data_IF_719403296106
#
_entry.id   IF_719403296106
#
_cell.length_a   1.000
_cell.length_b   1.000
_cell.length_c   1.000
_cell.angle_alpha   90.00
_cell.angle_beta   90.00
_cell.angle_gamma   90.00
#
_symmetry.space_group_name_H-M   'P 1'
#
loop_
_entity.id
_entity.type
_entity.pdbx_description
1 polymer ?
#
# COMPACT_ATOMS: atom_id res chain seq x y z
N UNK A 1 -28.77 3.00 68.31
CA UNK A 1 -29.66 2.28 67.36
C UNK A 1 -30.61 3.07 66.33
N UNK A 2 -30.44 2.85 65.07
CA UNK A 2 -30.42 3.24 63.73
C UNK A 2 -30.18 3.52 62.71
N UNK A 3 -29.86 2.25 61.84
CA UNK A 3 -29.34 2.83 60.34
C UNK A 3 -30.77 2.99 59.71
N UNK A 4 -30.47 3.81 58.84
CA UNK A 4 -31.19 4.08 57.86
C UNK A 4 -30.84 3.90 56.37
N UNK A 5 -31.80 2.92 55.51
CA UNK A 5 -31.54 2.82 54.31
C UNK A 5 -31.62 4.01 53.23
N UNK A 6 -30.39 3.85 51.98
CA UNK A 6 -31.43 4.98 51.42
C UNK A 6 -30.66 3.84 49.63
N UNK A 7 -31.13 3.89 48.91
CA UNK A 7 -31.13 3.31 47.97
C UNK A 7 -30.37 3.91 46.53
N UNK A 8 -29.98 2.63 46.12
CA UNK A 8 -29.77 2.58 44.10
C UNK A 8 -29.43 3.96 43.42
N UNK A 9 -28.63 4.05 42.97
CA UNK A 9 -28.60 4.26 41.44
C UNK A 9 -27.35 3.76 40.25
N UNK A 10 -28.40 2.58 39.39
CA UNK A 10 -26.80 2.00 38.47
C UNK A 10 -26.32 2.86 37.13
N UNK A 11 -25.00 3.71 37.61
CA UNK A 11 -24.78 4.49 36.06
C UNK A 11 -24.71 3.14 34.41
N UNK A 12 -25.48 3.71 33.88
CA UNK A 12 -25.28 2.94 32.38
C UNK A 12 -24.03 3.57 31.96
N UNK A 13 -23.19 2.48 31.77
CA UNK A 13 -21.93 2.66 30.83
C UNK A 13 -22.57 2.74 29.42
N UNK A 14 -22.90 3.90 28.69
CA UNK A 14 -22.80 3.82 27.25
C UNK A 14 -21.70 3.83 26.99
N UNK A 15 -20.99 2.92 26.10
CA UNK A 15 -20.41 3.22 25.23
C UNK A 15 -21.04 3.53 24.07
N UNK A 16 -19.74 5.08 23.49
CA UNK A 16 -19.76 5.65 22.45
C UNK A 16 -20.32 4.79 21.03
N UNK A 17 -21.00 5.11 20.22
CA UNK A 17 -21.62 4.37 19.00
C UNK A 17 -20.48 5.20 18.14
N UNK A 18 -19.14 4.41 17.42
CA UNK A 18 -18.33 4.32 16.60
C UNK A 18 -19.06 5.17 15.16
N UNK A 19 -18.78 6.29 15.18
CA UNK A 19 -19.17 6.90 13.61
C UNK A 19 -18.78 8.54 13.34
N UNK A 20 -18.28 9.06 14.50
CA UNK A 20 -18.21 10.42 14.56
C UNK A 20 -16.99 10.65 14.28
N UNK A 21 -15.98 10.11 13.40
CA UNK A 21 -14.48 10.70 12.87
C UNK A 21 -14.85 12.26 12.57
N UNK A 22 -13.42 12.85 13.29
CA UNK A 22 -13.44 14.00 12.59
C UNK A 22 -13.42 14.67 11.00
N UNK A 23 -14.20 15.48 10.91
CA UNK A 23 -14.10 15.96 9.22
C UNK A 23 -12.77 15.92 8.36
N UNK A 24 -11.67 16.15 9.16
CA UNK A 24 -9.80 15.85 8.79
C UNK A 24 -9.55 14.87 8.45
N UNK A 25 -10.17 13.76 9.73
CA UNK A 25 -9.84 12.23 9.17
C UNK A 25 -10.29 11.62 8.04
N UNK A 26 -11.80 12.18 8.01
CA UNK A 26 -12.36 11.70 7.09
C UNK A 26 -12.10 12.24 5.57
N UNK A 27 -11.49 13.48 5.34
CA UNK A 27 -10.95 13.37 4.45
C UNK A 27 -9.07 13.41 4.00
N UNK A 28 -8.55 13.18 4.99
CA UNK A 28 -7.37 12.18 5.28
C UNK A 28 -7.57 10.44 4.53
N UNK A 29 -8.67 10.25 5.27
CA UNK A 29 -8.69 8.74 4.64
C UNK A 29 -9.07 8.27 3.28
N UNK A 30 -10.12 9.11 2.68
CA UNK A 30 -10.63 9.47 1.44
C UNK A 30 -9.48 9.88 0.28
N UNK A 31 -8.49 10.45 0.64
CA UNK A 31 -7.37 10.78 0.16
C UNK A 31 -6.55 9.27 0.04
N UNK A 32 -6.42 8.62 0.73
CA UNK A 32 -5.41 7.15 0.74
C UNK A 32 -6.86 6.35 0.05
N UNK A 33 -7.78 6.33 0.16
CA UNK A 33 -8.46 5.38 -0.67
C UNK A 33 -8.38 5.76 -2.16
N UNK A 34 -8.58 7.08 -2.67
CA UNK A 34 -8.20 7.48 -3.69
C UNK A 34 -6.81 7.14 -4.48
N UNK A 35 -6.14 7.32 -3.87
CA UNK A 35 -4.87 7.20 -4.09
C UNK A 35 -4.32 6.05 -4.28
N UNK A 36 -4.68 4.98 -3.07
CA UNK A 36 -4.18 3.15 -3.18
C UNK A 36 -5.57 3.19 -5.05
N UNK A 37 -6.32 3.28 -4.70
CA UNK A 37 -7.06 3.19 -5.99
C UNK A 37 -6.52 2.99 -7.50
N UNK A 38 -6.25 4.46 -7.09
CA UNK A 38 -5.67 5.25 -8.65
C UNK A 38 -4.20 4.30 -9.34
N UNK A 39 -3.51 3.92 -8.06
CA UNK A 39 -2.30 3.35 -7.80
C UNK A 39 -2.70 1.58 -8.64
N UNK A 40 -3.62 0.99 -7.92
CA UNK A 40 -4.00 -0.53 -8.42
C UNK A 40 -4.72 -0.65 -9.64
N UNK A 41 -5.72 0.24 -10.14
CA UNK A 41 -6.41 0.46 -11.55
C UNK A 41 -5.37 1.06 -12.71
N UNK A 42 -3.88 1.23 -12.34
CA UNK A 42 -2.86 1.49 -13.44
C UNK A 42 -3.00 0.77 -14.58
N UNK A 43 -2.81 0.30 -15.63
CA UNK A 43 -2.02 -0.70 -16.47
C UNK A 43 -1.04 -1.49 -16.24
N UNK A 44 -1.29 -2.88 -16.21
CA UNK A 44 -0.36 -3.78 -15.78
C UNK A 44 -0.12 -4.80 -16.65
N UNK A 45 1.59 -4.83 -17.14
CA UNK A 45 1.34 -6.05 -18.02
C UNK A 45 1.32 -7.57 -17.28
N UNK A 46 0.76 -8.55 -18.09
CA UNK A 46 0.58 -10.15 -17.01
C UNK A 46 1.80 -10.72 -17.22
N UNK A 47 2.47 -10.91 -15.65
CA UNK A 47 3.84 -11.86 -15.83
C UNK A 47 3.68 -12.61 -16.90
N UNK A 48 4.91 -13.69 -17.51
CA UNK A 48 5.24 -14.71 -18.00
C UNK A 48 4.54 -15.62 -17.00
N UNK A 49 5.43 -15.52 -15.30
CA UNK A 49 4.94 -16.45 -14.69
C UNK A 49 3.60 -16.37 -14.03
N UNK A 50 2.62 -15.39 -14.40
CA UNK A 50 1.13 -15.99 -14.34
C UNK A 50 0.77 -16.34 -15.10
N UNK A 51 1.12 -15.88 -16.74
CA UNK A 51 0.71 -17.20 -17.65
C UNK A 51 1.06 -18.68 -17.83
N UNK A 52 2.22 -18.63 -17.32
CA UNK A 52 2.55 -20.40 -17.46
C UNK A 52 1.86 -20.79 -16.11
N UNK A 53 1.54 -20.54 -15.08
CA UNK A 53 1.17 -20.78 -13.96
C UNK A 53 -0.56 -21.44 -14.94
N UNK A 54 -1.29 -20.34 -15.29
CA UNK A 54 -2.34 -20.15 -16.06
C UNK A 54 -2.51 -21.22 -16.90
N UNK A 55 -1.92 -22.04 -17.58
CA UNK A 55 -1.09 -22.91 -18.45
C UNK A 55 -1.23 -24.50 -17.88
N UNK A 56 -0.48 -24.29 -16.94
CA UNK A 56 -0.12 -25.41 -16.10
C UNK A 56 -1.05 -26.11 -15.45
N UNK A 57 -1.73 -25.33 -14.58
CA UNK A 57 -2.97 -25.49 -13.62
C UNK A 57 -4.32 -25.63 -14.27
N UNK A 58 -4.18 -24.45 -14.68
CA UNK A 58 -5.88 -23.84 -15.51
C UNK A 58 -5.83 -24.95 -16.79
N UNK A 59 -4.61 -25.07 -17.10
CA UNK A 59 -4.98 -25.68 -18.30
C UNK A 59 -5.38 -24.25 -19.83
N UNK A 60 -4.89 -23.23 -19.57
CA UNK A 60 -5.37 -21.96 -20.18
C UNK A 60 -4.52 -21.63 -21.04
N UNK A 61 -4.90 -22.15 -22.48
CA UNK A 61 -4.23 -21.68 -23.93
C UNK A 61 -4.07 -20.08 -23.77
N UNK A 62 -2.71 -19.43 -24.74
CA UNK A 62 -2.55 -17.81 -24.71
C UNK A 62 -3.96 -17.07 -25.36
N UNK A 63 -4.36 -17.58 -26.10
CA UNK A 63 -5.84 -17.41 -27.06
C UNK A 63 -6.88 -17.40 -26.18
N UNK A 64 -7.19 -18.17 -24.54
CA UNK A 64 -8.42 -18.04 -23.88
C UNK A 64 -8.01 -17.38 -22.53
N UNK A 65 -6.73 -16.10 -22.51
CA UNK A 65 -6.46 -15.91 -21.28
C UNK A 65 -7.66 -15.18 -21.05
N UNK A 66 -8.00 -14.27 -21.70
CA UNK A 66 -8.92 -13.02 -22.06
C UNK A 66 -10.28 -13.44 -21.70
N UNK A 67 -10.66 -14.49 -22.06
CA UNK A 67 -12.12 -15.13 -21.39
C UNK A 67 -11.59 -15.92 -20.14
N UNK A 68 -10.52 -16.47 -19.69
CA UNK A 68 -10.54 -16.88 -18.35
C UNK A 68 -10.40 -15.98 -17.41
N UNK A 69 -9.32 -14.49 -17.81
CA UNK A 69 -9.56 -13.38 -17.00
C UNK A 69 -11.22 -12.81 -16.44
N UNK A 70 -12.17 -12.76 -17.36
CA UNK A 70 -13.08 -11.98 -17.51
C UNK A 70 -14.63 -13.04 -17.11
N UNK A 71 -14.39 -14.16 -16.90
CA UNK A 71 -15.53 -14.89 -17.16
C UNK A 71 -15.76 -16.44 -16.20
N UNK A 72 -14.05 -16.84 -16.19
CA UNK A 72 -13.24 -17.73 -14.88
C UNK A 72 -12.93 -17.61 -13.91
N UNK A 73 -12.28 -15.99 -13.70
CA UNK A 73 -12.00 -15.62 -12.52
C UNK A 73 -12.43 -15.68 -11.48
N UNK A 74 -14.12 -15.87 -11.22
CA UNK A 74 -14.95 -15.47 -10.48
C UNK A 74 -15.18 -16.79 -9.77
N UNK A 75 -15.03 -18.08 -10.03
CA UNK A 75 -14.97 -19.70 -9.61
C UNK A 75 -13.55 -19.81 -8.93
N UNK A 76 -12.46 -18.74 -9.13
CA UNK A 76 -11.16 -19.19 -8.05
C UNK A 76 -11.62 -19.26 -6.99
N UNK A 77 -10.90 -19.80 -5.53
CA UNK A 77 -11.29 -19.54 -4.85
C UNK A 77 -10.35 -17.87 -4.30
N UNK A 78 -10.35 -17.29 -3.61
CA UNK A 78 -9.36 -16.34 -2.68
C UNK A 78 -8.06 -16.46 -2.96
N UNK A 79 -7.46 -17.61 -1.92
CA UNK A 79 -6.53 -17.91 -1.82
C UNK A 79 -5.35 -17.82 -3.11
N UNK A 80 -6.01 -18.67 -3.99
CA UNK A 80 -5.97 -18.84 -5.85
C UNK A 80 -6.11 -17.77 -6.24
N UNK A 81 -6.77 -16.49 -6.17
CA UNK A 81 -6.18 -15.24 -6.79
C UNK A 81 -5.64 -14.27 -5.87
N UNK A 82 -5.03 -14.83 -4.91
CA UNK A 82 -4.01 -14.36 -4.28
C UNK A 82 -2.85 -14.93 -5.18
N UNK A 83 -2.66 -15.90 -5.04
CA UNK A 83 -1.20 -16.41 -5.47
C UNK A 83 -0.98 -16.44 -6.66
N UNK A 84 -2.28 -15.97 -8.01
CA UNK A 84 -2.06 -15.97 -9.41
C UNK A 84 -1.51 -14.62 -9.80
N UNK A 85 -2.41 -13.86 -8.62
CA UNK A 85 -1.80 -12.27 -8.86
C UNK A 85 -0.88 -11.60 -7.86
N UNK A 86 -0.35 -12.45 -6.75
CA UNK A 86 0.59 -11.95 -5.94
C UNK A 86 1.69 -10.92 -6.42
N UNK A 87 2.24 -11.26 -7.60
CA UNK A 87 3.65 -10.65 -7.84
C UNK A 87 3.03 -9.41 -8.69
N UNK A 88 1.99 -9.25 -9.31
CA UNK A 88 1.25 -8.25 -10.12
C UNK A 88 0.89 -7.43 -9.14
N UNK A 89 0.24 -7.49 -8.00
CA UNK A 89 -0.32 -6.50 -6.39
C UNK A 89 0.96 -6.75 -5.31
N UNK A 90 1.88 -7.05 -5.42
CA UNK A 90 3.09 -6.55 -4.64
C UNK A 90 3.47 -4.99 -5.32
N UNK A 91 3.40 -3.85 -4.43
CA UNK A 91 3.89 -2.83 -5.02
C UNK A 91 5.22 -2.35 -4.85
N UNK A 92 5.66 -2.44 -5.96
CA UNK A 92 7.06 -1.98 -6.40
C UNK A 92 7.53 -0.53 -5.33
N UNK A 93 9.09 -0.02 -5.50
CA UNK A 93 9.48 0.67 -4.77
C UNK A 93 8.60 2.28 -5.40
N UNK A 94 8.65 1.88 -6.75
CA UNK A 94 7.73 3.35 -7.30
C UNK A 94 6.60 3.62 -7.11
N UNK A 95 5.63 2.43 -6.53
CA UNK A 95 4.46 2.53 -6.09
C UNK A 95 4.29 3.77 -5.12
N UNK A 96 5.19 2.60 -3.56
CA UNK A 96 5.07 2.87 -2.99
C UNK A 96 5.97 4.65 -3.18
N UNK A 97 6.26 4.95 -3.30
CA UNK A 97 6.32 6.48 -3.76
C UNK A 97 5.74 7.53 -3.97
N UNK A 98 4.68 7.16 -4.44
CA UNK A 98 3.40 7.73 -5.24
C UNK A 98 2.91 8.31 -3.81
N UNK A 99 2.81 7.51 -2.66
CA UNK A 99 2.23 8.19 -1.73
C UNK A 99 3.28 8.82 -0.67
N UNK A 100 4.35 9.47 -0.79
CA UNK A 100 5.42 9.84 -0.55
C UNK A 100 5.16 11.22 -0.08
N UNK A 101 4.01 12.07 -0.95
CA UNK A 101 3.61 13.45 -0.32
C UNK A 101 2.12 13.20 0.54
N UNK A 102 1.57 12.29 0.07
CA UNK A 102 0.55 12.18 0.95
C UNK A 102 1.15 11.47 2.78
N UNK A 103 2.43 10.89 2.84
CA UNK A 103 2.59 10.18 4.26
C UNK A 103 3.71 11.38 4.84
N UNK A 104 3.91 12.90 3.74
CA UNK A 104 4.73 13.98 4.25
C UNK A 104 4.98 13.53 5.66
N UNK A 105 4.78 13.73 6.58
CA UNK A 105 4.89 13.76 7.83
C UNK A 105 3.19 13.27 8.64
N UNK A 106 2.97 12.72 8.04
CA UNK A 106 1.75 11.71 8.34
C UNK A 106 2.06 10.04 8.19
N UNK A 107 1.45 9.33 9.11
CA UNK A 107 1.10 8.29 8.90
C UNK A 107 -0.03 7.48 8.75
N UNK A 108 -0.70 6.45 7.97
CA UNK A 108 -1.96 5.76 8.41
C UNK A 108 -1.51 4.47 9.03
N UNK A 109 -2.07 4.55 10.46
CA UNK A 109 -1.82 3.61 11.38
C UNK A 109 -2.69 2.39 11.26
N UNK A 110 -1.92 1.34 11.44
CA UNK A 110 -2.10 0.05 11.25
C UNK A 110 -3.64 -0.53 11.16
N UNK A 111 -4.62 -0.02 12.60
CA UNK A 111 -5.39 0.31 13.17
C UNK A 111 -6.85 0.60 12.18
N UNK A 112 -6.69 1.85 11.48
CA UNK A 112 -7.03 1.97 10.17
C UNK A 112 -7.36 1.33 8.99
N UNK A 113 -5.95 0.41 8.90
CA UNK A 113 -6.34 -0.51 7.40
C UNK A 113 -7.67 -1.17 7.18
N UNK A 114 -7.98 -1.56 8.21
CA UNK A 114 -9.79 -2.09 7.99
C UNK A 114 -10.51 -1.30 7.34
N UNK A 115 -10.10 -0.09 8.06
CA UNK A 115 -11.45 1.49 7.21
C UNK A 115 -11.46 1.37 5.85
N UNK A 116 -9.75 1.56 5.38
CA UNK A 116 -8.90 1.48 3.98
C UNK A 116 -9.88 0.44 3.53
N UNK A 117 -9.62 -0.75 3.56
CA UNK A 117 -9.46 -1.78 3.02
C UNK A 117 -11.22 -2.39 2.75
N UNK A 118 -11.99 -1.53 3.74
CA UNK A 118 -13.56 -1.98 3.34
C UNK A 118 -14.03 -0.80 2.38
N UNK A 119 -13.33 0.35 2.49
CA UNK A 119 -13.58 1.21 1.93
C UNK A 119 -13.44 1.45 0.82
N UNK A 120 -12.11 0.25 0.06
CA UNK A 120 -11.70 0.05 -1.28
C UNK A 120 -12.60 -1.11 -1.70
N UNK A 121 -13.01 -1.68 -0.91
CA UNK A 121 -13.80 -2.97 -1.68
C UNK A 121 -15.40 -2.53 -1.59
N UNK A 122 -15.76 -1.40 -1.19
CA UNK A 122 -16.82 -0.99 -1.42
C UNK A 122 -16.84 0.17 -2.80
N UNK A 123 -16.10 0.46 -2.71
CA UNK A 123 -15.58 0.89 -4.25
C UNK A 123 -15.07 0.19 -5.28
N UNK A 124 -15.56 -0.70 -5.88
CA UNK A 124 -15.32 -1.21 -7.26
C UNK A 124 -14.22 -1.03 -7.81
N UNK A 125 -12.70 -1.21 -7.30
CA UNK A 125 -11.42 -1.43 -7.77
C UNK A 125 -11.29 -1.90 -9.08
N UNK A 126 -11.17 -1.63 -9.99
CA UNK A 126 -10.89 -2.57 -10.97
C UNK A 126 -8.98 -2.48 -11.80
N UNK A 127 -8.36 -3.61 -11.57
CA UNK A 127 -7.16 -4.04 -12.27
C UNK A 127 -7.44 -3.97 -13.49
N UNK A 128 -6.42 -3.40 -14.58
CA UNK A 128 -6.08 -3.79 -15.41
C UNK A 128 -4.65 -4.32 -16.84
N UNK A 129 -5.30 -5.15 -16.81
CA UNK A 129 -4.10 -6.60 -17.23
C UNK A 129 -3.89 -5.99 -18.38
N UNK A 130 -2.44 -6.17 -19.62
CA UNK A 130 -2.41 -6.14 -20.60
C UNK A 130 -1.93 -7.73 -20.85
N UNK A 131 -2.81 -8.35 -21.59
CA UNK A 131 -2.08 -9.61 -22.47
C UNK A 131 -1.06 -9.33 -23.25
N UNK A 132 -0.30 -10.65 -23.99
CA UNK A 132 0.85 -10.18 -24.76
C UNK A 132 0.57 -9.78 -25.89
N UNK A 133 -0.74 -9.79 -26.27
CA UNK A 133 -1.08 -9.66 -27.61
C UNK A 133 -1.57 -8.00 -27.64
N UNK A 134 -1.36 -7.43 -26.17
CA UNK A 134 -1.90 -5.63 -26.19
C UNK A 134 -3.26 -6.02 -25.82
N UNK A 135 -3.96 -6.73 -26.00
CA UNK A 135 -5.56 -6.71 -25.32
C UNK A 135 -5.40 -6.28 -23.93
N UNK A 136 -6.91 -5.65 -22.89
CA UNK A 136 -6.22 -4.84 -21.70
C UNK A 136 -7.86 -5.39 -21.52
N UNK A 137 -8.02 -6.11 -20.22
CA UNK A 137 -8.97 -6.38 -19.14
C UNK A 137 -9.16 -6.49 -17.78
N UNK A 138 -9.88 -5.62 -17.93
CA UNK A 138 -10.76 -5.30 -16.58
C UNK A 138 -10.72 -6.53 -15.56
N UNK A 139 -10.27 -6.83 -14.14
CA UNK A 139 -10.73 -7.35 -13.05
C UNK A 139 -11.39 -6.98 -11.68
N UNK A 140 -11.81 -7.15 -11.78
CA UNK A 140 -12.64 -6.57 -9.76
C UNK A 140 -11.36 -7.12 -9.05
N UNK A 141 -10.77 -6.37 -8.20
CA UNK A 141 -10.24 -6.50 -7.39
C UNK A 141 -10.70 -7.86 -6.21
N UNK A 142 -10.31 -8.32 -5.88
CA UNK A 142 -11.00 -9.16 -4.32
C UNK A 142 -10.31 -8.51 -3.26
N UNK A 143 -10.65 -8.72 -2.14
CA UNK A 143 -10.20 -7.97 -0.92
C UNK A 143 -8.80 -8.48 -0.18
N UNK A 144 -8.43 -9.71 -0.77
CA UNK A 144 -7.13 -10.81 -0.51
C UNK A 144 -6.06 -9.66 -1.18
N UNK A 145 -6.15 -9.15 -2.35
CA UNK A 145 -5.33 -8.29 -2.99
C UNK A 145 -5.10 -7.07 -2.97
N UNK A 146 -6.22 -6.65 -2.17
CA UNK A 146 -6.32 -5.05 -1.59
C UNK A 146 -5.66 -5.33 -0.49
N UNK A 147 -5.70 -6.53 0.78
CA UNK A 147 -5.21 -6.34 1.63
C UNK A 147 -3.50 -6.32 1.33
N UNK A 148 -2.91 -7.12 0.30
CA UNK A 148 -1.87 -7.61 -0.20
C UNK A 148 -0.84 -6.24 -0.36
N UNK A 149 -1.64 -5.35 -1.41
CA UNK A 149 -1.19 -4.23 -1.54
C UNK A 149 -1.03 -3.05 -0.61
N UNK A 150 -2.16 -3.08 0.18
CA UNK A 150 -2.46 -2.05 0.93
C UNK A 150 -1.21 -2.19 2.59
N UNK A 151 -0.72 -3.45 2.75
CA UNK A 151 -0.17 -4.36 3.80
C UNK A 151 1.43 -3.57 3.54
N UNK A 152 1.55 -3.60 2.16
CA UNK A 152 3.11 -3.57 1.77
C UNK A 152 3.59 -1.84 1.34
N UNK A 153 2.64 -1.22 1.22
CA UNK A 153 2.48 0.23 1.45
C UNK A 153 3.65 1.20 2.46
N UNK A 154 3.82 0.25 3.42
CA UNK A 154 4.60 0.78 4.54
C UNK A 154 3.82 2.14 5.18
N UNK A 155 2.73 2.02 5.04
CA UNK A 155 1.69 3.65 5.40
C UNK A 155 1.96 3.92 6.89
N UNK A 156 2.29 3.28 7.74
CA UNK A 156 1.93 3.00 9.24
C UNK A 156 3.68 3.15 9.40
N UNK A 157 4.66 3.87 8.86
CA UNK A 157 5.88 3.90 8.80
C UNK A 157 6.84 5.23 8.68
N UNK A 158 6.82 6.00 9.90
CA UNK A 158 7.28 7.65 9.75
C UNK A 158 9.22 7.75 10.09
N UNK A 159 8.83 8.75 8.99
CA UNK A 159 10.43 8.79 8.69
C UNK A 159 10.30 9.91 9.95
N UNK A 160 12.56 9.34 10.63
CA UNK A 160 12.52 10.13 11.45
C UNK A 160 12.77 11.61 11.47
N UNK A 161 12.96 12.95 12.15
CA UNK A 161 12.79 13.82 11.61
C UNK A 161 14.35 14.31 10.98
N UNK A 162 15.44 13.95 11.88
CA UNK A 162 16.78 14.47 11.18
C UNK A 162 17.00 13.27 9.95
N UNK A 163 16.74 12.28 9.45
CA UNK A 163 16.14 11.69 8.20
C UNK A 163 15.68 12.94 7.22
N UNK A 164 14.43 12.67 7.46
CA UNK A 164 13.24 13.64 6.92
C UNK A 164 13.73 14.76 6.10
N UNK A 165 14.44 15.78 7.36
CA UNK A 165 14.86 17.12 7.09
C UNK A 165 16.24 17.00 5.76
N UNK A 166 17.14 15.80 5.78
CA UNK A 166 17.40 15.57 4.92
C UNK A 166 17.35 14.91 3.10
N UNK A 167 16.38 14.47 3.28
CA UNK A 167 15.31 13.97 2.35
C UNK A 167 14.76 15.21 1.43
N UNK A 168 14.29 16.52 2.41
CA UNK A 168 13.82 17.37 1.99
C UNK A 168 15.22 18.08 1.34
N UNK A 169 16.15 18.41 1.61
CA UNK A 169 17.27 19.37 1.40
C UNK A 169 18.28 19.02 0.47
N UNK A 170 18.11 17.57 0.40
CA UNK A 170 19.46 17.18 -0.39
C UNK A 170 19.60 16.83 -1.75
N UNK A 171 18.67 15.61 -1.94
CA UNK A 171 18.55 14.92 -3.48
C UNK A 171 17.38 16.32 -4.34
N UNK A 172 17.56 16.07 -5.84
CA UNK A 172 16.68 16.75 -6.41
C UNK A 172 15.43 16.38 -6.49
N UNK A 173 14.40 17.46 -6.60
CA UNK A 173 13.05 17.16 -6.26
C UNK A 173 12.58 16.21 -6.62
N UNK A 174 12.49 15.54 -7.70
CA UNK A 174 12.45 14.04 -8.90
C UNK A 174 12.58 13.30 -8.20
N UNK A 175 13.72 13.26 -7.17
CA UNK A 175 14.08 11.60 -6.47
C UNK A 175 13.77 11.29 -5.52
N UNK A 176 13.18 12.77 -4.55
CA UNK A 176 12.80 12.87 -2.99
C UNK A 176 11.56 11.75 -3.04
N UNK A 177 10.63 11.67 -3.78
CA UNK A 177 9.48 10.48 -3.45
C UNK A 177 10.16 9.12 -3.18
N UNK A 178 10.84 9.13 -4.33
CA UNK A 178 11.34 7.37 -3.83
C UNK A 178 12.51 7.13 -2.95
N UNK A 179 12.86 7.98 -2.81
CA UNK A 179 13.91 8.46 -1.23
C UNK A 179 13.30 8.02 0.09
N UNK A 180 12.16 8.72 -0.25
CA UNK A 180 11.23 8.50 1.06
C UNK A 180 10.46 7.19 0.95
N UNK A 181 9.71 6.73 0.39
CA UNK A 181 9.35 5.59 0.26
C UNK A 181 10.56 4.52 0.75
N UNK A 182 11.77 4.61 0.35
CA UNK A 182 13.12 3.63 0.58
C UNK A 182 13.37 4.16 1.60
N UNK A 183 13.57 5.06 2.82
CA UNK A 183 13.31 5.09 3.95
C UNK A 183 12.27 5.04 5.00
N UNK A 184 10.80 4.43 4.06
CA UNK A 184 10.04 3.81 5.04
C UNK A 184 10.03 2.21 5.06
N UNK A 185 11.03 1.57 4.06
CA UNK A 185 11.05 0.22 3.95
C UNK A 185 11.34 -0.07 5.74
N UNK A 186 10.90 -1.71 5.77
CA UNK A 186 11.33 -2.10 7.17
C UNK A 186 12.91 -2.32 7.63
N UNK A 187 13.25 -2.56 6.60
CA UNK A 187 14.85 -2.68 6.71
C UNK A 187 15.61 -1.20 7.57
N UNK A 188 14.89 -0.36 7.13
CA UNK A 188 15.19 0.98 8.02
C UNK A 188 15.27 1.15 9.35
N UNK A 189 14.38 -0.01 9.34
CA UNK A 189 13.71 0.89 10.86
C UNK A 189 14.74 0.64 12.11
N UNK A 190 15.82 -0.63 11.97
CA UNK A 190 16.90 -0.72 12.52
C UNK A 190 17.50 0.82 12.37
N UNK A 191 18.30 1.19 14.26
CA UNK A 191 19.28 2.19 14.00
C UNK A 191 20.15 2.38 13.24
N UNK A 192 21.11 0.77 13.15
CA UNK A 192 22.37 0.48 12.64
C UNK A 192 22.28 0.67 10.97
N UNK A 193 20.93 0.18 10.41
CA UNK A 193 20.52 0.49 9.05
C UNK A 193 20.41 1.61 8.02
N UNK A 194 19.40 2.47 9.24
CA UNK A 194 18.98 4.19 9.37
C UNK A 194 20.56 4.57 9.35
N UNK A 195 21.50 4.57 9.99
CA UNK A 195 22.62 5.25 10.15
C UNK A 195 23.69 5.27 9.12
N UNK A 196 23.31 3.86 8.31
CA UNK A 196 24.21 3.53 6.78
C UNK A 196 23.29 4.35 5.43
N UNK A 197 22.08 4.81 6.13
CA UNK A 197 20.72 5.47 4.87
C UNK A 197 21.45 6.99 5.26
N UNK A 198 21.84 7.27 6.35
CA UNK A 198 22.00 8.57 6.64
C UNK A 198 23.16 9.23 6.37
N UNK A 199 23.93 8.21 6.98
CA UNK A 199 25.81 8.81 6.23
C UNK A 199 25.87 8.76 4.72
N UNK A 200 24.93 7.65 4.25
CA UNK A 200 24.66 7.81 2.41
C UNK A 200 24.40 9.56 1.68
N UNK A 201 23.07 9.52 2.70
CA UNK A 201 22.62 11.00 2.04
C UNK A 201 23.62 12.67 2.37
N UNK A 202 24.43 12.21 3.75
CA UNK A 202 25.24 13.34 4.23
C UNK A 202 26.50 13.50 3.32
N UNK A 203 26.62 12.33 3.02
CA UNK A 203 28.29 11.84 1.74
C UNK A 203 27.78 12.64 0.32
N UNK A 204 26.35 12.06 0.19
CA UNK A 204 26.24 12.77 -1.31
C UNK A 204 25.87 14.54 -1.46
N UNK A 205 26.38 14.92 -0.51
CA UNK A 205 26.46 16.20 -0.54
C UNK A 205 27.63 17.19 -0.65
N UNK A 206 28.91 16.39 -0.85
CA UNK A 206 29.63 16.65 -1.77
C UNK A 206 29.67 16.68 -3.04
N UNK A 207 30.10 17.58 -3.90
CA UNK A 207 29.47 17.55 -5.19
C UNK A 207 30.37 16.93 -6.06
N UNK A 208 29.27 16.23 -6.76
CA UNK A 208 29.76 15.17 -7.64
C UNK A 208 28.52 13.89 -7.22
N UNK A 209 29.27 12.89 -6.25
CA UNK A 209 28.52 12.15 -5.35
C UNK A 209 26.98 11.67 -5.61
N UNK A 210 26.26 12.66 -6.03
CA UNK A 210 24.56 11.60 -6.03
C UNK A 210 24.66 10.97 -7.28
N UNK A 211 24.33 9.89 -7.21
CA UNK A 211 24.13 9.04 -8.54
C UNK A 211 22.66 8.47 -8.19
N UNK A 212 21.59 8.13 -8.91
CA UNK A 212 20.36 7.94 -8.95
C UNK A 212 20.72 6.11 -8.94
N UNK A 213 21.42 5.38 -9.64
CA UNK A 213 21.81 4.66 -9.91
C UNK A 213 22.62 3.80 -8.40
N UNK A 214 23.21 4.15 -7.67
CA UNK A 214 23.76 4.15 -6.28
C UNK A 214 22.43 4.20 -5.18
N UNK A 215 21.38 4.90 -5.25
CA UNK A 215 20.39 4.55 -4.80
C UNK A 215 19.09 3.14 -4.92
N UNK A 216 19.76 2.60 -6.41
CA UNK A 216 19.09 1.18 -6.64
C UNK A 216 19.76 0.08 -5.81
N UNK A 217 21.15 0.69 -5.77
CA UNK A 217 21.92 -0.43 -4.66
C UNK A 217 21.49 -0.42 -3.25
N UNK A 218 21.13 0.29 -2.82
CA UNK A 218 20.56 0.13 -1.23
C UNK A 218 19.18 -0.54 -1.44
N UNK A 219 18.71 -0.92 -2.54
CA UNK A 219 17.46 -1.90 -2.35
C UNK A 219 17.45 -3.33 -2.02
#
# INVERSE_FOLDING_TARGET
>A
MKLRCARNAAAAGGFPVANDLPARILRAMQAFVDAVAAELEQPRALLKQVVDHLASHYSVSRDELGAFLTSQLDALEDYEVDLLFSPLFTPTLTQQAAFSELLDRQTLPSSEWPVLLRKLAQRPTNARLITEDGATHAIRLREVSLERFVTRLNLDVLIPDPLGKLLHALPPAQDRALLKALARRIVWNKEPRRAVLFRYLLASTSEDFYHREDLLSLL
#
